data_IF_964227713013
#
_entry.id   IF_964227713013
#
_cell.length_a   1.000
_cell.length_b   1.000
_cell.length_c   1.000
_cell.angle_alpha   90.00
_cell.angle_beta   90.00
_cell.angle_gamma   90.00
#
_symmetry.space_group_name_H-M   'P 1'
#
loop_
_entity.id
_entity.type
_entity.pdbx_description
1 polymer ?
#
# COMPACT_ATOMS: atom_id res chain seq x y z
N UNK A 1 -7.78 -7.74 20.53
CA UNK A 1 -8.19 -6.68 19.14
C UNK A 1 -7.03 -6.22 18.58
N UNK A 2 -6.01 -6.79 17.68
CA UNK A 2 -4.64 -6.44 17.29
C UNK A 2 -3.99 -5.06 17.14
N UNK A 3 -4.97 -4.20 16.52
CA UNK A 3 -4.69 -2.95 16.21
C UNK A 3 -4.24 -2.15 17.43
N UNK A 4 -5.36 -2.59 18.54
CA UNK A 4 -5.44 -1.81 19.96
C UNK A 4 -3.85 -1.79 20.49
N UNK A 5 -4.01 -3.71 20.94
CA UNK A 5 -2.79 -3.65 21.28
C UNK A 5 -1.77 -3.49 20.91
N UNK A 6 -1.32 -3.65 19.59
CA UNK A 6 0.04 -3.13 19.12
C UNK A 6 -0.17 -1.55 19.67
N UNK A 7 -0.31 -0.38 19.01
CA UNK A 7 -0.41 0.58 19.39
C UNK A 7 -0.34 1.05 21.17
N UNK A 8 -1.03 -0.03 22.04
CA UNK A 8 -0.91 0.17 22.83
C UNK A 8 0.69 -0.14 23.57
N UNK A 9 0.72 -1.33 23.17
CA UNK A 9 2.48 -1.71 23.41
C UNK A 9 3.65 -0.73 23.00
N UNK A 10 3.55 -0.37 21.74
CA UNK A 10 4.53 1.23 21.28
C UNK A 10 4.03 2.50 22.22
N UNK A 11 2.73 2.64 23.04
CA UNK A 11 2.70 4.09 23.61
C UNK A 11 3.74 3.21 25.04
N UNK A 12 3.27 2.58 25.36
CA UNK A 12 3.90 1.82 26.61
C UNK A 12 5.69 2.04 26.61
N UNK A 13 6.03 1.80 25.55
CA UNK A 13 7.27 1.63 25.53
C UNK A 13 7.82 3.15 24.84
N UNK A 14 7.02 3.83 24.99
CA UNK A 14 7.25 5.74 25.26
C UNK A 14 7.46 5.87 23.51
N UNK A 15 6.67 5.27 22.49
CA UNK A 15 6.81 5.49 20.97
C UNK A 15 6.01 6.70 20.97
N UNK A 16 6.38 7.99 20.23
CA UNK A 16 5.52 8.90 19.79
C UNK A 16 4.91 8.40 18.11
N UNK A 17 3.82 8.25 18.23
CA UNK A 17 2.81 7.43 17.05
C UNK A 17 2.50 8.57 16.16
N UNK A 18 3.28 9.08 15.13
CA UNK A 18 2.65 9.93 14.07
C UNK A 18 1.88 9.52 13.17
N UNK A 19 1.97 8.28 12.36
CA UNK A 19 0.85 7.90 11.86
C UNK A 19 0.98 6.01 11.86
N UNK A 20 0.06 5.58 11.35
CA UNK A 20 -0.54 4.03 11.44
C UNK A 20 -0.91 3.74 10.56
N UNK A 21 0.08 2.67 9.74
CA UNK A 21 -0.70 2.38 8.37
C UNK A 21 -1.08 0.91 9.24
N UNK A 22 -2.73 0.80 8.02
CA UNK A 22 -3.38 -0.57 8.46
C UNK A 22 -3.56 -0.87 7.11
N UNK A 23 -2.29 -2.23 7.19
CA UNK A 23 -2.23 -3.49 6.43
C UNK A 23 -1.26 -3.11 5.60
N UNK A 24 -0.39 -3.93 4.94
CA UNK A 24 0.53 -3.24 4.22
C UNK A 24 0.31 -4.34 2.38
N UNK A 25 0.83 -3.46 1.76
CA UNK A 25 0.34 -3.93 0.41
C UNK A 25 -1.15 -4.59 0.19
N UNK A 26 -2.05 -4.02 0.52
CA UNK A 26 -3.73 -5.06 0.45
C UNK A 26 -4.36 -4.57 -0.60
N UNK A 27 -3.52 -4.48 -2.35
CA UNK A 27 -3.83 -4.60 -3.30
C UNK A 27 -4.73 -5.94 -3.40
N UNK A 28 -4.05 -7.00 -3.22
CA UNK A 28 -4.42 -8.42 -3.50
C UNK A 28 -5.29 -8.92 -2.04
N UNK A 29 -6.05 -8.13 -1.23
CA UNK A 29 -6.65 -8.69 -0.29
C UNK A 29 -6.01 -8.39 1.13
N UNK A 30 -7.25 -8.72 2.27
CA UNK A 30 -6.59 -8.87 3.29
C UNK A 30 -7.15 -9.79 4.16
N UNK A 31 -6.79 -10.46 4.91
CA UNK A 31 -7.13 -11.48 6.41
C UNK A 31 -8.08 -12.61 6.10
N UNK A 32 -7.61 -13.30 5.17
CA UNK A 32 -8.16 -14.45 4.10
C UNK A 32 -8.84 -13.87 3.26
N UNK A 33 -9.58 -12.60 3.08
CA UNK A 33 -10.22 -12.24 1.70
C UNK A 33 -8.95 -12.25 0.75
N UNK A 34 -8.13 -13.09 -0.37
CA UNK A 34 -7.00 -12.71 -0.72
C UNK A 34 -7.63 -13.21 -2.73
N UNK A 35 -6.96 -12.52 -3.50
CA UNK A 35 -6.80 -12.64 -5.13
C UNK A 35 -5.93 -13.84 -4.99
N UNK A 36 -5.99 -15.02 -5.78
CA UNK A 36 -5.48 -16.42 -6.15
C UNK A 36 -4.59 -15.56 -7.38
N UNK A 37 -3.13 -15.58 -6.96
CA UNK A 37 -2.41 -14.95 -8.44
C UNK A 37 -2.12 -16.13 -9.14
N UNK A 38 -1.94 -17.56 -8.41
CA UNK A 38 -1.36 -18.74 -8.69
C UNK A 38 -2.39 -19.51 -10.68
N UNK A 39 -3.86 -18.92 -9.92
CA UNK A 39 -4.93 -18.98 -10.58
C UNK A 39 -5.04 -17.73 -11.51
N UNK A 40 -4.67 -17.03 -12.06
CA UNK A 40 -4.69 -16.09 -12.84
C UNK A 40 -5.38 -14.52 -11.97
N UNK A 41 -5.82 -14.36 -10.94
CA UNK A 41 -6.52 -13.76 -10.33
C UNK A 41 -5.68 -12.69 -9.99
N UNK A 42 -6.88 -11.09 -10.34
CA UNK A 42 -6.63 -9.88 -10.20
C UNK A 42 -7.13 -9.53 -9.02
N UNK A 43 -6.50 -8.18 -8.67
CA UNK A 43 -7.54 -7.64 -7.32
C UNK A 43 -8.61 -7.27 -8.13
N UNK A 44 -9.47 -7.40 -8.58
CA UNK A 44 -10.62 -7.40 -9.43
C UNK A 44 -11.24 -8.02 -8.61
N UNK A 45 -11.09 -9.36 -8.50
CA UNK A 45 -11.86 -10.30 -7.87
C UNK A 45 -12.02 -9.98 -6.35
N UNK A 46 -11.74 -8.81 -5.79
CA UNK A 46 -11.68 -8.40 -4.60
C UNK A 46 -12.61 -7.20 -4.79
N UNK A 47 -11.93 -6.55 -5.18
CA UNK A 47 -12.55 -4.76 -5.36
C UNK A 47 -13.42 -4.73 -6.41
N UNK A 48 -13.60 -5.73 -7.40
CA UNK A 48 -14.91 -5.42 -8.74
C UNK A 48 -16.16 -6.69 -7.71
N UNK A 49 -15.85 -7.07 -7.22
CA UNK A 49 -16.56 -7.75 -6.07
C UNK A 49 -17.27 -6.61 -5.25
N UNK A 50 -18.43 -6.65 -4.86
CA UNK A 50 -18.84 -5.86 -4.07
C UNK A 50 -18.98 -6.46 -2.56
N UNK A 51 -19.33 -7.85 -2.31
CA UNK A 51 -19.66 -8.22 -1.11
C UNK A 51 -18.11 -8.29 -0.74
N UNK A 52 -17.07 -8.75 -1.37
CA UNK A 52 -15.72 -9.12 -0.98
C UNK A 52 -15.12 -7.78 -0.76
N UNK A 53 -15.06 -7.17 -1.39
CA UNK A 53 -14.53 -5.33 -0.68
C UNK A 53 -15.18 -4.66 -0.17
N UNK A 54 -16.54 -4.71 0.33
CA UNK A 54 -17.32 -4.80 1.48
C UNK A 54 -16.54 -5.54 2.85
N UNK A 55 -16.52 -6.55 3.02
CA UNK A 55 -15.97 -7.44 4.03
C UNK A 55 -15.05 -7.26 4.56
N UNK A 56 -13.71 -6.58 3.13
CA UNK A 56 -12.06 -6.00 3.31
C UNK A 56 -12.54 -4.92 3.94
N UNK A 57 -13.38 -3.96 3.73
CA UNK A 57 -13.14 -2.32 3.53
C UNK A 57 -14.01 -2.27 5.47
N UNK A 58 -14.68 -3.40 5.85
CA UNK A 58 -15.07 -4.14 7.48
C UNK A 58 -13.76 -3.69 8.37
N UNK A 59 -12.56 -4.55 7.83
CA UNK A 59 -11.40 -5.10 8.45
C UNK A 59 -10.84 -3.70 8.62
N UNK A 60 -10.49 -2.80 7.51
CA UNK A 60 -9.83 -1.64 7.57
C UNK A 60 -10.24 -0.97 8.16
N UNK A 61 -12.04 -0.68 8.14
CA UNK A 61 -12.34 0.32 9.18
C UNK A 61 -12.37 -0.35 10.89
N UNK A 62 -12.11 -1.73 11.22
CA UNK A 62 -11.84 -1.82 12.60
C UNK A 62 -10.34 -1.73 13.18
N UNK A 63 -9.68 -1.54 12.27
CA UNK A 63 -8.08 -1.60 12.60
C UNK A 63 -8.21 0.19 12.56
N UNK A 64 -8.82 1.01 11.76
CA UNK A 64 -8.87 2.70 11.80
C UNK A 64 -9.78 3.13 12.57
N UNK A 65 -10.62 2.35 12.84
CA UNK A 65 -11.24 2.50 14.25
C UNK A 65 -10.35 2.76 15.87
N UNK A 66 -10.16 1.75 15.93
CA UNK A 66 -8.58 1.44 16.78
C UNK A 66 -7.97 2.62 17.16
N UNK A 67 -7.48 3.09 15.74
CA UNK A 67 -6.11 4.45 15.56
C UNK A 67 -6.67 5.28 16.23
N UNK A 68 -7.93 5.80 15.68
CA UNK A 68 -8.35 6.99 15.89
C UNK A 68 -8.79 6.68 17.42
N UNK A 69 -9.37 5.88 18.21
CA UNK A 69 -9.80 5.61 19.59
C UNK A 69 -8.15 6.06 20.24
N UNK A 70 -7.14 5.16 20.28
CA UNK A 70 -5.73 5.13 20.93
C UNK A 70 -4.89 6.41 20.55
N UNK A 71 -4.51 6.76 19.55
CA UNK A 71 -3.68 7.71 19.13
C UNK A 71 -4.48 8.62 17.73
N UNK A 72 -5.49 9.41 18.56
CA UNK A 72 -6.35 10.28 17.99
C UNK A 72 -5.83 11.48 16.53
N UNK A 73 -4.02 11.77 17.26
CA UNK A 73 -3.75 12.62 16.85
C UNK A 73 -2.60 11.84 15.25
N UNK A 74 -2.57 10.27 15.35
CA UNK A 74 -1.84 10.10 14.12
C UNK A 74 -2.68 10.00 13.34
N UNK A 75 -1.84 10.28 11.65
CA UNK A 75 -2.19 9.84 10.58
C UNK A 75 -3.27 8.20 10.29
N UNK A 76 -3.72 7.84 9.48
CA UNK A 76 -4.09 6.64 9.12
C UNK A 76 -3.76 6.67 7.72
N UNK A 77 -3.09 5.78 7.05
CA UNK A 77 -2.70 5.03 6.39
C UNK A 77 -3.16 3.82 5.49
N UNK A 78 -3.31 4.05 4.22
CA UNK A 78 -3.50 2.48 3.57
C UNK A 78 -3.04 2.52 2.45
N UNK A 79 -2.35 1.05 2.29
CA UNK A 79 -1.15 0.79 1.28
C UNK A 79 -1.32 -0.22 0.13
N UNK A 80 -0.86 0.85 -0.71
CA UNK A 80 -1.20 -0.07 -2.38
C UNK A 80 0.43 -0.44 -2.57
N UNK A 81 0.37 -1.81 -3.32
CA UNK A 81 1.39 -2.21 -4.25
C UNK A 81 1.33 -1.49 -5.70
N UNK A 82 2.76 -1.18 -6.01
CA UNK A 82 2.75 -0.75 -8.01
C UNK A 82 1.43 0.27 -8.14
N UNK A 83 2.09 1.22 -8.16
CA UNK A 83 1.06 2.34 -8.76
C UNK A 83 0.45 2.78 -9.74
N UNK A 84 -0.96 2.38 -10.12
CA UNK A 84 -1.58 2.50 -11.01
C UNK A 84 -2.50 3.15 -11.10
N UNK A 85 -3.16 4.30 -12.10
CA UNK A 85 -4.18 5.08 -11.35
C UNK A 85 -5.76 4.30 -11.50
N UNK A 86 -5.77 3.53 -12.69
CA UNK A 86 -7.06 2.51 -13.06
C UNK A 86 -7.16 1.99 -11.57
N UNK A 87 -6.15 0.86 -11.45
CA UNK A 87 -6.09 -0.04 -9.90
C UNK A 87 -6.49 0.50 -8.88
N UNK A 88 -5.86 1.80 -8.52
CA UNK A 88 -5.72 2.67 -7.42
C UNK A 88 -7.52 3.11 -7.24
N UNK A 89 -7.49 3.95 -8.90
CA UNK A 89 -9.24 4.65 -8.82
C UNK A 89 -10.00 3.12 -8.38
N UNK A 90 -9.82 2.62 -8.78
CA UNK A 90 -11.37 0.98 -8.61
C UNK A 90 -11.48 0.98 -7.22
N UNK A 91 -9.62 0.79 -6.49
CA UNK A 91 -9.84 0.04 -4.65
C UNK A 91 -10.85 1.91 -3.99
N UNK A 92 -10.41 2.50 -4.48
CA UNK A 92 -10.51 4.17 -3.55
C UNK A 92 -11.94 4.45 -3.74
N UNK A 93 -12.46 3.73 -4.82
CA UNK A 93 -13.58 3.89 -5.06
C UNK A 93 -14.83 3.06 -4.03
N UNK A 94 -14.20 2.45 -3.53
CA UNK A 94 -14.72 0.93 -2.90
C UNK A 94 -14.86 1.70 -1.12
N UNK A 95 -13.58 2.02 -0.86
CA UNK A 95 -13.52 3.11 0.45
C UNK A 95 -13.88 4.20 0.54
N UNK A 96 -14.04 4.65 -0.40
CA UNK A 96 -15.25 5.98 -0.46
C UNK A 96 -16.65 5.21 -0.58
N UNK A 97 -17.31 4.66 -1.15
CA UNK A 97 -18.36 4.04 -1.13
C UNK A 97 -18.83 3.30 0.52
N UNK A 98 -17.66 3.02 1.13
CA UNK A 98 -18.16 2.17 2.42
C UNK A 98 -17.11 3.13 3.69
N UNK A 99 -17.49 3.70 3.52
CA UNK A 99 -17.06 5.05 4.04
C UNK A 99 -15.67 4.85 4.91
N UNK A 100 -14.62 4.54 4.19
CA UNK A 100 -13.11 4.25 5.10
C UNK A 100 -12.78 5.70 5.40
N UNK A 101 -12.32 5.86 6.33
CA UNK A 101 -11.75 7.12 7.08
C UNK A 101 -10.19 6.75 7.21
N UNK A 102 -9.54 7.37 6.00
CA UNK A 102 -7.98 7.15 5.94
C UNK A 102 -7.92 8.55 6.00
N UNK A 103 -6.42 9.29 6.15
CA UNK A 103 -5.76 10.50 5.17
C UNK A 103 -4.65 10.15 4.54
N UNK A 104 -3.84 8.81 4.55
CA UNK A 104 -2.89 8.62 3.49
C UNK A 104 -3.11 8.02 2.46
N UNK A 105 -3.24 7.87 1.42
CA UNK A 105 -2.73 6.63 0.20
C UNK A 105 -0.98 6.71 0.29
N UNK A 106 -0.73 5.67 1.14
CA UNK A 106 0.37 4.63 0.67
C UNK A 106 0.50 4.01 -0.80
N UNK A 107 2.16 4.01 -1.24
CA UNK A 107 2.46 2.82 -2.40
C UNK A 107 3.87 2.79 -2.51
N UNK A 108 3.78 1.37 -2.71
CA UNK A 108 5.01 0.67 -2.99
C UNK A 108 5.99 1.21 -4.20
N UNK A 109 6.60 2.20 -4.36
CA UNK A 109 7.60 2.51 -5.78
C UNK A 109 8.67 1.80 -6.26
N UNK A 110 8.40 0.35 -6.55
CA UNK A 110 9.83 0.13 -7.12
C UNK A 110 10.31 0.39 -8.87
N UNK A 111 11.59 1.12 -8.77
CA UNK A 111 11.51 1.56 -10.58
C UNK A 111 11.62 0.43 -11.41
N UNK A 112 12.80 -0.63 -10.59
CA UNK A 112 13.38 -2.05 -11.85
C UNK A 112 12.17 -2.75 -12.00
N UNK A 113 10.75 -2.76 -11.36
CA UNK A 113 9.61 -3.50 -11.81
C UNK A 113 9.20 -3.27 -13.43
N UNK A 114 9.64 -1.58 -13.35
CA UNK A 114 8.56 -0.84 -14.51
C UNK A 114 9.58 -1.07 -15.68
N UNK A 115 11.42 -1.02 -15.68
CA UNK A 115 11.59 -1.57 -17.18
C UNK A 115 11.42 -2.60 -18.03
N UNK A 116 10.78 -3.66 -16.86
CA UNK A 116 10.16 -4.95 -17.63
C UNK A 116 8.93 -4.60 -18.29
N UNK A 117 8.14 -3.62 -17.62
CA UNK A 117 6.88 -3.45 -17.87
C UNK A 117 6.38 -2.19 -17.52
N UNK A 118 7.08 -1.40 -18.09
CA UNK A 118 6.74 0.39 -18.36
C UNK A 118 5.76 1.12 -17.82
N UNK A 119 6.14 0.42 -16.59
CA UNK A 119 4.29 0.71 -15.58
C UNK A 119 4.88 1.68 -14.61
N UNK A 120 6.29 1.73 -13.64
CA UNK A 120 6.66 2.87 -12.79
C UNK A 120 7.18 3.46 -13.07
N UNK A 121 6.49 4.43 -13.48
CA UNK A 121 7.28 5.91 -13.90
C UNK A 121 7.22 7.16 -13.06
N UNK A 122 8.16 7.80 -12.83
CA UNK A 122 7.81 8.88 -11.66
C UNK A 122 6.24 9.55 -12.76
N UNK A 123 6.28 9.82 -13.82
CA UNK A 123 4.94 10.31 -14.08
C UNK A 123 4.07 9.62 -13.34
N UNK A 124 3.83 8.13 -13.95
CA UNK A 124 2.75 7.59 -13.07
C UNK A 124 2.78 7.97 -11.25
N UNK A 125 3.58 8.04 -10.29
CA UNK A 125 3.33 8.89 -8.94
C UNK A 125 2.89 10.02 -9.27
N UNK A 126 2.96 10.79 -10.03
CA UNK A 126 2.39 12.54 -10.37
C UNK A 126 0.92 11.84 -10.42
N UNK A 127 0.57 11.09 -10.96
CA UNK A 127 -0.93 10.66 -11.65
C UNK A 127 -1.33 10.23 -10.40
N UNK A 128 -1.04 9.07 -9.81
CA UNK A 128 -1.48 8.92 -8.35
C UNK A 128 -1.93 9.70 -7.63
N UNK A 129 -1.00 10.49 -7.12
CA UNK A 129 -0.77 11.52 -6.37
C UNK A 129 -2.12 12.76 -6.92
N UNK A 130 -2.33 12.81 -7.60
CA UNK A 130 -3.44 13.71 -8.31
C UNK A 130 -4.21 12.94 -8.18
N UNK A 131 -4.71 11.92 -8.59
CA UNK A 131 -5.63 10.87 -7.85
C UNK A 131 -5.77 11.20 -6.61
N UNK A 132 -4.90 10.96 -5.31
CA UNK A 132 -4.73 10.93 -4.19
C UNK A 132 -6.15 12.44 -3.65
N UNK A 133 -5.21 13.41 -4.33
CA UNK A 133 -5.95 14.76 -3.96
C UNK A 133 -7.06 14.91 -4.62
N UNK A 134 -7.80 14.31 -5.77
CA UNK A 134 -8.86 14.46 -6.08
C UNK A 134 -10.40 13.79 -4.94
N UNK A 135 -9.47 12.65 -4.11
CA UNK A 135 -10.48 11.93 -2.97
C UNK A 135 -10.04 13.06 -1.74
N UNK A 136 -9.59 14.38 -1.92
CA UNK A 136 -9.15 14.61 -0.36
C UNK A 136 -8.11 14.09 0.36
N UNK A 137 -7.05 13.35 -0.06
CA UNK A 137 -5.93 12.30 0.13
C UNK A 137 -4.50 13.20 0.31
N UNK A 138 -3.95 12.71 0.98
CA UNK A 138 -2.60 12.91 1.25
C UNK A 138 -2.11 11.62 0.03
N UNK A 139 -0.34 11.38 -0.37
CA UNK A 139 0.00 10.59 -1.01
C UNK A 139 1.31 10.29 -0.65
N UNK A 140 1.90 9.33 -0.69
CA UNK A 140 3.31 9.01 0.48
C UNK A 140 3.61 8.00 -0.29
N UNK A 141 5.08 7.58 -1.36
CA UNK A 141 5.94 6.50 -0.98
C UNK A 141 6.31 6.02 0.02
N UNK A 142 6.04 4.81 0.81
CA UNK A 142 5.83 3.71 1.81
C UNK A 142 7.38 3.23 1.47
N UNK A 143 7.28 2.27 0.21
CA UNK A 143 8.44 1.77 -0.27
C UNK A 143 9.07 1.62 -1.35
N UNK A 144 10.64 1.85 -1.50
CA UNK A 144 10.86 1.52 -2.34
C UNK A 144 12.70 1.06 -1.69
N UNK A 145 13.18 1.24 -3.54
CA UNK A 145 14.72 0.47 -3.04
C UNK A 145 15.34 0.27 -5.01
N UNK A 146 16.61 0.59 -4.98
CA UNK A 146 17.64 0.47 -6.19
C UNK A 146 18.41 -0.57 -5.36
N UNK A 147 19.13 -0.76 -6.66
CA UNK A 147 20.35 -1.65 -5.94
C UNK A 147 21.66 -0.79 -6.24
N UNK A 148 22.84 -0.70 -5.49
CA UNK A 148 24.06 -0.31 -5.71
C UNK A 148 24.83 -0.77 -6.33
N UNK A 149 24.95 -2.17 -6.21
CA UNK A 149 25.72 -3.24 -7.25
C UNK A 149 25.17 -4.57 -6.93
N UNK A 150 25.67 -5.22 -7.69
CA UNK A 150 25.37 -7.19 -8.38
C UNK A 150 25.61 -8.27 -7.17
N UNK A 151 25.87 -7.42 -5.81
CA UNK A 151 26.46 -8.14 -5.11
C UNK A 151 25.09 -8.40 -4.48
N UNK A 152 24.44 -9.85 -4.13
CA UNK A 152 22.99 -10.50 -3.67
C UNK A 152 23.86 -10.88 -2.41
N UNK A 153 23.91 -9.99 -1.23
CA UNK A 153 24.05 -9.98 -0.01
C UNK A 153 22.93 -11.31 0.75
N UNK A 154 21.98 -11.39 -0.05
CA UNK A 154 20.94 -12.37 1.19
C UNK A 154 20.98 -13.56 0.09
N UNK A 155 21.26 -13.39 -1.39
CA UNK A 155 20.86 -14.74 -2.17
C UNK A 155 19.37 -15.15 -2.43
N UNK A 156 18.54 -13.87 -2.32
CA UNK A 156 17.40 -14.46 -3.07
C UNK A 156 17.50 -13.26 -4.39
N UNK A 157 16.58 -13.90 -5.55
CA UNK A 157 16.60 -12.87 -6.62
C UNK A 157 15.32 -12.37 -6.54
N UNK A 158 15.60 -11.44 -5.74
CA UNK A 158 14.58 -10.28 -5.40
C UNK A 158 14.84 -8.97 -6.14
N UNK A 159 16.24 -8.18 -6.61
CA UNK A 159 16.54 -7.48 -6.80
C UNK A 159 16.88 -7.52 -8.83
N UNK A 160 16.77 -6.68 -9.35
CA UNK A 160 17.34 -6.94 -11.01
C UNK A 160 18.25 -7.52 -11.20
N UNK A 161 18.10 -8.27 -11.73
CA UNK A 161 18.94 -9.09 -12.63
C UNK A 161 19.70 -8.64 -14.56
N UNK A 162 19.40 -7.46 -14.37
CA UNK A 162 20.48 -7.14 -15.10
C UNK A 162 21.51 -6.11 -14.77
N UNK A 163 22.85 -6.51 -14.92
CA UNK A 163 23.95 -5.51 -15.03
C UNK A 163 24.01 -4.29 -15.41
N UNK A 164 22.83 -3.82 -16.42
CA UNK A 164 22.91 -2.90 -16.79
C UNK A 164 22.16 -1.62 -16.37
N UNK A 165 21.37 -1.99 -15.05
CA UNK A 165 20.38 -1.26 -14.30
C UNK A 165 21.12 -0.87 -12.75
N UNK A 166 22.50 -1.53 -12.67
CA UNK A 166 23.73 -0.65 -11.85
C UNK A 166 24.06 0.65 -11.97
N UNK A 167 23.92 1.46 -11.62
CA UNK A 167 25.07 2.84 -11.59
C UNK A 167 23.64 3.81 -11.52
N UNK A 168 22.88 3.69 -11.52
CA UNK A 168 21.72 5.21 -11.48
C UNK A 168 21.36 5.98 -11.43
N UNK A 169 22.73 5.69 -10.70
CA UNK A 169 22.63 7.13 -9.81
C UNK A 169 23.58 7.82 -9.86
N UNK A 170 24.36 8.19 -11.15
CA UNK A 170 25.00 8.73 -11.90
C UNK A 170 24.76 10.04 -12.27
#
# INVERSE_FOLDING_TARGET
>A
DFTKESIQKFKDAGANIGMVQVGNEITNGLLGIYSNRDKGESFNVIWGDKKKSTEVNKYLKAGIKAVREYTPQALVALHLETPNVWKYKTIMNTWKRDNVDYDVLGSSYYPFWSIAAKANTPKTLKDVQTLAASYGKMFAVFETSWVNSLNDGDGTPNSIGDSTNTGAYE
#
